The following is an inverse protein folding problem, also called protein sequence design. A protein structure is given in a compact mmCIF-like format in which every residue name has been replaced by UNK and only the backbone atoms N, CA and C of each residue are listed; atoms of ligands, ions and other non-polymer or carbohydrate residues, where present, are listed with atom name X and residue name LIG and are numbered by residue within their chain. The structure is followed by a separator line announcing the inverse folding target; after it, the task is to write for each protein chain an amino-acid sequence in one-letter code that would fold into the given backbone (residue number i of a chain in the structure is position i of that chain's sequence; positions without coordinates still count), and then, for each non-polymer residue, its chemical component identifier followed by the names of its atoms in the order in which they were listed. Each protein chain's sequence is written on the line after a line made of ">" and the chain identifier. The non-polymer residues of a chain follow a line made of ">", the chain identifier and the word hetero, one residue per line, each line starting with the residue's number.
data_IF_305828326644
#
_entry.id   IF_305828326644
#
_cell.length_a   1.000
_cell.length_b   1.000
_cell.length_c   1.000
_cell.angle_alpha   90.00
_cell.angle_beta   90.00
_cell.angle_gamma   90.00
#
_symmetry.space_group_name_H-M   'P 1'
#
loop_
_entity.id
_entity.type
_entity.pdbx_description
1 polymer ?
#
# COMPACT_ATOMS: atom_id res chain seq x y z
N UNK A 1 -4.68 17.54 11.04
CA UNK A 1 -3.22 16.47 11.12
C UNK A 1 -3.48 15.41 11.38
N UNK A 2 -3.58 14.52 11.41
CA UNK A 2 -4.03 12.86 11.90
C UNK A 2 -2.39 12.12 11.88
N UNK A 3 -2.30 11.37 13.14
CA UNK A 3 -0.67 11.00 13.06
C UNK A 3 -0.17 9.76 12.38
N UNK A 4 -0.72 9.13 11.97
CA UNK A 4 -0.59 7.60 11.02
C UNK A 4 -1.73 7.56 10.93
N UNK A 5 -1.49 6.32 9.52
CA UNK A 5 -3.05 6.03 8.83
C UNK A 5 -3.67 5.30 9.35
N UNK A 6 -3.43 4.59 10.77
CA UNK A 6 -5.08 4.02 11.31
C UNK A 6 -5.83 4.91 11.32
N UNK A 7 -5.49 6.15 12.02
CA UNK A 7 -6.27 7.30 12.63
C UNK A 7 -6.78 7.74 11.37
N UNK A 8 -6.17 8.05 10.29
CA UNK A 8 -6.58 8.94 8.99
C UNK A 8 -8.00 7.59 8.42
N UNK A 9 -7.70 6.45 8.27
CA UNK A 9 -8.52 5.44 7.78
C UNK A 9 -10.21 5.51 8.38
N UNK A 10 -9.75 5.40 10.11
CA UNK A 10 -10.94 5.43 11.02
C UNK A 10 -11.65 6.64 10.28
N UNK A 11 -11.38 8.12 10.76
CA UNK A 11 -11.80 9.36 10.30
C UNK A 11 -12.42 9.19 8.82
N UNK A 12 -11.86 8.42 7.94
CA UNK A 12 -12.49 8.14 6.43
C UNK A 12 -13.91 7.29 6.23
N UNK A 13 -14.16 6.01 6.90
CA UNK A 13 -15.24 4.75 7.42
C UNK A 13 -16.14 5.74 7.90
N UNK A 14 -15.58 6.49 9.20
CA UNK A 14 -16.85 7.19 9.84
C UNK A 14 -17.26 8.20 9.32
N UNK A 15 -17.43 8.68 8.30
CA UNK A 15 -17.94 9.96 7.21
C UNK A 15 -17.37 11.13 7.68
N UNK A 16 -15.79 10.92 8.56
CA UNK A 16 -15.93 12.53 8.86
C UNK A 16 -15.18 13.44 8.34
N UNK A 17 -14.42 12.93 6.94
CA UNK A 17 -13.51 13.74 6.80
C UNK A 17 -13.70 12.84 4.94
N UNK A 18 -12.65 13.56 3.66
CA UNK A 18 -12.58 13.03 2.77
C UNK A 18 -11.48 13.28 2.50
N UNK A 19 -10.62 12.04 2.02
CA UNK A 19 -8.64 11.57 1.87
C UNK A 19 -8.95 11.39 0.98
N UNK A 20 -7.30 11.21 0.61
CA UNK A 20 -6.11 10.25 -0.63
C UNK A 20 -5.77 9.01 0.90
N UNK A 21 -5.66 8.01 0.04
CA UNK A 21 -5.39 6.72 0.93
C UNK A 21 -4.70 5.93 -0.12
N UNK A 22 -3.62 4.98 0.60
CA UNK A 22 -3.07 4.29 -0.13
C UNK A 22 -4.10 2.90 -0.38
N UNK A 23 -4.12 2.77 -2.06
CA UNK A 23 -5.06 1.94 -2.63
C UNK A 23 -5.38 0.55 -2.08
N UNK A 24 -4.16 0.10 -1.56
CA UNK A 24 -4.30 -1.57 -1.13
C UNK A 24 -4.88 -1.43 -0.07
N UNK A 25 -5.05 -0.47 1.12
CA UNK A 25 -5.76 -0.31 2.23
C UNK A 25 -6.90 -0.02 2.44
N UNK A 26 -8.00 0.51 1.39
CA UNK A 26 -8.76 0.83 0.71
C UNK A 26 -9.71 0.02 0.47
N UNK A 27 -9.38 -0.59 -1.04
CA UNK A 27 -9.57 -1.31 -1.50
C UNK A 27 -10.67 -2.63 -0.98
N UNK A 28 -10.54 -3.42 -0.17
CA UNK A 28 -11.66 -4.01 0.38
C UNK A 28 -12.95 -3.05 0.98
N UNK A 29 -12.75 -1.97 1.16
CA UNK A 29 -13.42 -1.32 2.15
C UNK A 29 -14.80 -0.59 0.72
N UNK A 30 -13.80 -0.48 0.03
CA UNK A 30 -14.86 -0.05 -1.57
C UNK A 30 -15.25 -1.40 -2.35
N UNK A 31 -14.89 -2.26 -2.34
CA UNK A 31 -15.63 -3.16 -2.66
C UNK A 31 -16.42 -3.79 -1.70
N UNK A 32 -16.78 -3.71 -0.21
CA UNK A 32 -17.62 -3.93 0.62
C UNK A 32 -19.05 -2.57 0.35
N UNK A 33 -18.63 -1.68 -0.23
CA UNK A 33 -19.30 -0.12 0.06
C UNK A 33 -19.28 0.49 1.12
N UNK A 34 -18.59 0.42 1.80
CA UNK A 34 -18.25 1.33 2.96
C UNK A 34 -17.15 2.91 2.68
N UNK A 35 -16.46 2.52 1.85
CA UNK A 35 -15.91 3.93 1.39
C UNK A 35 -16.39 3.93 -0.54
N UNK A 36 -16.25 5.52 -0.82
CA UNK A 36 -16.85 5.61 -1.94
C UNK A 36 -15.36 6.20 -3.27
N UNK A 37 -14.60 5.61 -3.75
CA UNK A 37 -13.52 6.02 -4.72
C UNK A 37 -14.07 7.59 -5.12
N UNK A 38 -13.29 8.80 -5.24
CA UNK A 38 -13.45 10.04 -5.75
C UNK A 38 -13.00 9.95 -7.16
N UNK A 39 -13.16 10.07 -8.52
CA UNK A 39 -12.55 10.82 -9.86
C UNK A 39 -12.14 11.69 -9.70
N UNK A 40 -10.57 11.93 -9.60
CA UNK A 40 -10.00 13.58 -9.94
C UNK A 40 -10.16 13.83 -11.25
N UNK A 41 -10.42 15.02 -11.54
CA UNK A 41 -10.36 15.65 -13.27
C UNK A 41 -8.50 15.99 -13.69
N UNK A 42 -8.05 15.62 -12.36
CA UNK A 42 -6.61 15.35 -12.65
C UNK A 42 -5.93 14.25 -11.72
N UNK A 43 -5.48 13.31 -12.74
CA UNK A 43 -5.20 12.17 -12.05
C UNK A 43 -3.53 12.71 -11.10
N UNK A 44 -3.44 11.75 -9.92
CA UNK A 44 -2.20 11.83 -9.63
C UNK A 44 -1.16 11.32 -9.70
N UNK A 45 0.17 11.20 -10.26
CA UNK A 45 1.08 10.51 -10.89
C UNK A 45 1.61 9.16 -9.59
N UNK A 46 1.76 8.33 -10.07
CA UNK A 46 1.96 6.87 -9.29
C UNK A 46 3.12 6.92 -8.25
N UNK A 47 3.26 6.47 -7.10
CA UNK A 47 3.71 6.22 -6.22
C UNK A 47 4.68 4.71 -6.54
N UNK A 48 5.86 4.65 -7.20
CA UNK A 48 6.31 3.12 -7.32
C UNK A 48 6.84 2.79 -5.66
N UNK A 49 6.76 1.70 -4.90
CA UNK A 49 7.32 1.15 -4.10
C UNK A 49 8.48 0.61 -4.08
N UNK A 50 9.79 0.94 -3.92
CA UNK A 50 10.95 -0.04 -4.36
C UNK A 50 11.80 -0.60 -2.08
N UNK A 51 12.18 -1.87 -3.15
CA UNK A 51 12.94 -2.37 -2.16
C UNK A 51 14.32 -1.62 -2.44
N UNK A 52 15.14 -1.10 -1.50
CA UNK A 52 16.52 -0.73 -1.50
C UNK A 52 17.35 -1.53 -0.13
N UNK A 53 18.54 -1.90 -0.59
CA UNK A 53 19.40 -2.19 0.20
C UNK A 53 20.90 -1.54 -0.64
N UNK A 54 22.09 -1.78 1.03
CA UNK A 54 23.35 -1.40 0.67
C UNK A 54 23.55 -2.53 -0.12
N UNK A 55 24.50 -1.82 -1.48
CA UNK A 55 25.18 -2.61 -2.46
C UNK A 55 26.41 -4.10 -1.82
N UNK A 56 27.00 -3.59 -0.97
CA UNK A 56 28.09 -4.42 -0.31
C UNK A 56 27.39 -5.24 0.75
N UNK A 57 26.26 -5.26 1.21
CA UNK A 57 25.46 -6.03 2.05
C UNK A 57 24.72 -6.89 1.32
N UNK A 58 24.96 -7.87 0.17
CA UNK A 58 24.32 -8.62 -0.20
C UNK A 58 24.88 -10.33 0.49
N UNK A 59 23.68 -10.80 1.45
CA UNK A 59 23.89 -12.04 1.98
C UNK A 59 23.26 -13.05 1.16
N UNK A 60 23.29 -14.43 1.44
CA UNK A 60 22.59 -15.66 0.68
C UNK A 60 21.18 -15.61 1.55
N UNK A 61 20.80 -15.24 2.17
CA UNK A 61 19.74 -14.72 2.71
C UNK A 61 19.04 -13.34 2.10
N UNK A 62 19.65 -12.37 1.81
CA UNK A 62 19.16 -11.25 0.77
C UNK A 62 18.66 -11.31 -0.93
N UNK A 63 19.53 -12.43 -0.97
CA UNK A 63 19.73 -12.87 -2.74
C UNK A 63 18.53 -13.61 -2.66
N UNK A 64 18.00 -15.18 -1.45
CA UNK A 64 17.07 -15.37 -1.96
C UNK A 64 15.48 -14.54 -1.38
N UNK A 65 15.97 -13.23 -0.82
CA UNK A 65 15.00 -12.74 -0.57
C UNK A 65 14.15 -11.91 -1.61
N UNK A 66 15.17 -11.55 -1.97
CA UNK A 66 14.89 -10.65 -3.32
C UNK A 66 14.27 -11.53 -4.84
N UNK A 67 14.92 -13.39 -4.58
CA UNK A 67 14.39 -13.96 -5.67
C UNK A 67 12.66 -14.05 -5.52
N UNK A 68 13.16 -14.58 -4.01
CA UNK A 68 11.25 -14.49 -3.39
C UNK A 68 10.39 -13.82 -3.92
N UNK A 69 10.75 -12.32 -3.51
CA UNK A 69 9.86 -10.80 -4.20
C UNK A 69 9.58 -11.32 -5.43
N UNK A 70 10.72 -11.49 -6.28
CA UNK A 70 10.30 -11.68 -7.60
C UNK A 70 10.26 -10.93 -8.44
N UNK A 71 8.50 -10.59 -8.52
CA UNK A 71 7.86 -9.70 -9.80
C UNK A 71 7.10 -8.86 -8.92
N UNK A 72 7.05 -7.40 -9.38
CA UNK A 72 6.30 -6.01 -8.93
C UNK A 72 4.59 -6.51 -8.30
N UNK A 73 4.23 -7.47 -8.53
CA UNK A 73 3.00 -7.82 -8.40
C UNK A 73 3.11 -8.72 -7.07
N UNK A 74 4.31 -9.81 -6.51
CA UNK A 74 4.46 -10.68 -5.62
C UNK A 74 5.15 -9.74 -4.59
N UNK A 75 5.84 -8.76 -4.86
CA UNK A 75 6.53 -7.60 -4.19
C UNK A 75 5.41 -6.69 -3.30
N UNK A 76 4.44 -6.21 -4.15
CA UNK A 76 3.37 -5.35 -3.72
C UNK A 76 2.49 -6.14 -2.70
N UNK A 77 2.23 -7.38 -3.02
CA UNK A 77 1.54 -8.35 -2.60
C UNK A 77 2.17 -8.87 -0.74
N UNK A 78 3.01 -9.11 -0.81
CA UNK A 78 3.85 -9.80 0.58
C UNK A 78 3.85 -8.57 1.26
N UNK A 79 4.41 -7.50 0.92
CA UNK A 79 4.94 -6.42 1.38
C UNK A 79 3.83 -5.47 1.84
N UNK A 80 2.85 -4.81 0.70
CA UNK A 80 2.18 -3.51 1.08
C UNK A 80 0.91 -4.17 1.38
N UNK A 81 0.28 -5.24 1.30
CA UNK A 81 -1.10 -6.18 1.19
C UNK A 81 -1.11 -7.11 2.95
N UNK A 82 0.34 -7.20 3.06
CA UNK A 82 0.17 -8.47 3.43
C UNK A 82 -0.02 -9.70 3.34
N UNK A 83 0.31 -10.94 4.20
CA UNK A 83 0.09 -12.12 3.39
C UNK A 83 -2.02 -11.84 3.78
N UNK A 84 -1.90 -12.80 2.79
CA UNK A 84 -3.83 -13.38 1.98
C UNK A 84 -3.78 -14.37 2.85
N UNK A 85 -4.73 -14.55 3.85
CA UNK A 85 -4.85 -16.04 4.04
C UNK A 85 -6.45 -16.07 4.02
#
# INVERSE_FOLDING_TARGET
>A
MVPNWASALDCLRDGLCVGMAPAHQVLPWIERGELVALQLSRPFPASPSCVAWAQNKLSPAMAWLLEYLGDTKTMNQEWLNGPSF
#
